data_IF_713228022796
#
_entry.id   IF_713228022796
#
_cell.length_a   1.000
_cell.length_b   1.000
_cell.length_c   1.000
_cell.angle_alpha   90.00
_cell.angle_beta   90.00
_cell.angle_gamma   90.00
#
_symmetry.space_group_name_H-M   'P 1'
#
loop_
_entity.id
_entity.type
_entity.pdbx_description
1 polymer ?
#
# COMPACT_ATOMS: atom_id res chain seq x y z
N UNK A 1 10.48 0.99 -23.49
CA UNK A 1 9.68 -0.41 -22.71
C UNK A 1 8.63 0.22 -21.44
N UNK A 2 7.63 0.00 -22.21
CA UNK A 2 6.46 0.46 -21.37
C UNK A 2 5.89 -0.84 -20.99
N UNK A 3 4.93 -0.11 -19.62
CA UNK A 3 4.13 -1.52 -19.46
C UNK A 3 3.22 -2.50 -20.33
N UNK A 4 2.68 -2.02 -21.63
CA UNK A 4 2.34 -2.94 -22.15
C UNK A 4 3.73 -3.81 -23.47
N UNK A 5 4.65 -3.56 -23.21
CA UNK A 5 5.76 -4.65 -23.62
C UNK A 5 6.33 -5.44 -22.13
N UNK A 6 6.05 -5.20 -21.09
CA UNK A 6 6.74 -5.82 -20.09
C UNK A 6 5.80 -6.98 -19.76
N UNK A 7 4.36 -6.50 -20.34
CA UNK A 7 3.00 -7.25 -19.37
C UNK A 7 3.07 -8.77 -21.09
N UNK A 8 3.68 -8.33 -22.33
CA UNK A 8 4.17 -9.29 -23.05
C UNK A 8 5.01 -10.25 -22.61
N UNK A 9 6.20 -10.20 -22.35
CA UNK A 9 7.02 -11.35 -22.10
C UNK A 9 6.94 -12.16 -20.41
N UNK A 10 6.13 -11.37 -19.62
CA UNK A 10 5.71 -12.20 -18.22
C UNK A 10 4.92 -13.08 -18.53
N UNK A 11 5.31 -14.25 -18.21
CA UNK A 11 3.88 -15.38 -17.36
C UNK A 11 3.12 -14.96 -16.83
N UNK A 12 1.74 -15.38 -16.57
CA UNK A 12 0.48 -15.64 -15.57
C UNK A 12 1.71 -16.07 -14.57
N UNK A 13 2.28 -16.93 -14.59
CA UNK A 13 2.80 -17.74 -13.20
C UNK A 13 3.98 -16.62 -12.54
N UNK A 14 5.08 -15.81 -13.34
CA UNK A 14 5.42 -14.71 -12.97
C UNK A 14 5.07 -13.80 -12.11
N UNK A 15 3.74 -13.23 -12.81
CA UNK A 15 3.20 -11.62 -12.52
C UNK A 15 2.23 -12.39 -11.02
N UNK A 16 1.78 -13.85 -10.78
CA UNK A 16 1.56 -14.16 -9.63
C UNK A 16 2.62 -14.14 -8.64
N UNK A 17 3.89 -14.86 -8.97
CA UNK A 17 5.10 -14.65 -7.89
C UNK A 17 5.49 -12.98 -7.61
N UNK A 18 5.66 -12.16 -8.65
CA UNK A 18 5.54 -11.09 -8.17
C UNK A 18 4.81 -10.24 -7.02
N UNK A 19 2.94 -10.66 -7.61
CA UNK A 19 2.15 -10.34 -6.60
C UNK A 19 2.32 -10.84 -5.17
N UNK A 20 2.88 -12.15 -5.33
CA UNK A 20 2.99 -12.59 -3.93
C UNK A 20 3.38 -12.38 -3.22
N UNK A 21 4.83 -11.59 -4.03
CA UNK A 21 6.26 -10.74 -3.25
C UNK A 21 5.90 -9.53 -2.78
N UNK A 22 5.11 -9.22 -3.72
CA UNK A 22 4.62 -7.60 -3.01
C UNK A 22 3.67 -7.88 -1.76
N UNK A 23 2.62 -8.68 -1.65
CA UNK A 23 2.05 -8.88 -0.93
C UNK A 23 2.70 -8.91 0.67
N UNK A 24 3.93 -10.23 0.37
CA UNK A 24 4.65 -10.72 1.59
C UNK A 24 5.92 -10.07 1.94
N UNK A 25 6.21 -8.76 1.12
CA UNK A 25 7.65 -7.88 1.70
C UNK A 25 7.06 -6.74 0.86
N UNK A 26 5.86 -6.33 0.90
CA UNK A 26 5.13 -4.41 0.65
C UNK A 26 5.96 -3.60 0.58
N UNK A 27 7.38 -3.22 1.23
CA UNK A 27 8.29 -2.43 1.29
C UNK A 27 10.16 -3.07 1.58
N UNK A 28 10.18 -4.44 1.84
CA UNK A 28 11.61 -4.98 2.02
C UNK A 28 11.74 -4.71 3.49
N UNK A 29 12.69 -5.07 4.36
CA UNK A 29 13.03 -4.92 5.96
C UNK A 29 13.20 -3.37 5.84
N UNK A 30 13.81 -2.31 5.14
CA UNK A 30 13.99 -1.25 5.57
C UNK A 30 13.11 -0.38 6.49
N UNK A 31 11.72 -0.46 6.27
CA UNK A 31 10.88 0.36 6.28
C UNK A 31 10.37 0.60 8.02
N UNK A 32 10.06 -0.84 8.17
CA UNK A 32 10.29 -1.14 9.80
C UNK A 32 11.06 -0.56 10.99
N UNK A 33 12.35 -0.77 10.85
CA UNK A 33 13.10 -0.52 10.70
C UNK A 33 13.54 1.31 10.77
N UNK A 34 13.28 1.85 9.60
CA UNK A 34 12.52 3.49 9.76
C UNK A 34 11.89 4.45 10.66
N UNK A 35 10.82 3.37 10.34
CA UNK A 35 9.52 3.48 11.23
C UNK A 35 10.19 3.93 12.70
N UNK A 36 10.81 2.42 13.05
CA UNK A 36 11.43 2.50 14.47
C UNK A 36 12.20 3.35 15.20
N UNK A 37 13.24 4.08 14.44
CA UNK A 37 13.65 5.14 14.61
C UNK A 37 13.50 6.82 14.21
N UNK A 38 12.21 6.95 13.27
CA UNK A 38 11.59 8.18 13.35
C UNK A 38 10.80 8.26 14.44
N UNK A 39 10.35 6.91 15.19
CA UNK A 39 9.44 7.02 16.62
C UNK A 39 10.61 6.98 17.53
N UNK A 40 11.35 6.60 17.62
CA UNK A 40 12.60 6.87 18.61
C UNK A 40 12.74 8.59 19.12
N UNK A 41 13.11 8.78 17.83
CA UNK A 41 13.78 10.41 17.95
C UNK A 41 12.24 11.43 17.64
N UNK A 42 11.43 11.46 17.37
CA UNK A 42 9.98 12.00 17.83
C UNK A 42 9.70 11.67 19.42
N UNK A 43 9.52 10.97 19.51
CA UNK A 43 9.68 10.73 21.05
C UNK A 43 10.57 11.45 22.33
N UNK A 44 11.97 11.20 21.70
CA UNK A 44 12.74 11.74 22.25
C UNK A 44 12.73 13.38 22.18
N UNK A 45 12.19 14.29 21.42
CA UNK A 45 11.57 15.24 20.74
C UNK A 45 10.13 15.62 21.39
N UNK A 46 10.00 14.63 22.04
CA UNK A 46 8.24 15.13 22.57
C UNK A 46 7.82 16.15 23.22
N UNK A 47 7.00 17.52 22.94
CA UNK A 47 6.66 17.98 23.97
C UNK A 47 5.53 17.54 24.51
N UNK A 48 5.12 17.26 25.73
CA UNK A 48 4.21 16.67 26.26
C UNK A 48 2.51 17.21 26.45
N UNK A 49 3.02 18.65 26.55
CA UNK A 49 2.30 19.46 26.46
C UNK A 49 1.31 19.59 25.00
N UNK A 50 2.52 19.98 23.81
CA UNK A 50 1.59 19.83 22.69
C UNK A 50 1.34 18.52 22.43
N UNK A 51 1.47 17.06 22.55
CA UNK A 51 1.48 16.22 22.17
C UNK A 51 1.58 14.87 23.39
N UNK A 52 0.47 14.78 24.01
CA UNK A 52 0.33 14.44 25.49
C UNK A 52 0.67 12.75 24.78
N UNK A 53 0.14 12.05 24.03
CA UNK A 53 0.17 10.72 23.45
C UNK A 53 1.52 9.93 22.73
N UNK A 54 1.83 9.71 23.23
CA UNK A 54 3.30 9.23 22.47
C UNK A 54 3.33 8.84 21.47
N UNK A 55 4.25 9.03 20.33
CA UNK A 55 4.64 8.41 18.51
C UNK A 55 4.19 6.83 18.58
N UNK A 56 3.47 6.27 17.93
CA UNK A 56 3.54 5.16 17.82
C UNK A 56 3.91 4.67 16.56
N UNK A 57 5.03 3.16 16.11
CA UNK A 57 5.28 2.71 14.93
C UNK A 57 4.52 3.16 13.64
N UNK A 58 3.06 3.00 14.04
CA UNK A 58 2.01 3.20 12.89
C UNK A 58 1.93 4.65 12.49
N UNK A 59 2.44 5.03 13.56
CA UNK A 59 2.13 6.66 12.78
C UNK A 59 3.17 7.09 11.26
N UNK A 60 4.43 6.35 11.41
CA UNK A 60 5.25 6.91 10.55
C UNK A 60 5.50 5.50 9.44
N UNK A 61 4.25 4.50 9.63
CA UNK A 61 4.17 3.47 8.19
C UNK A 61 2.94 3.93 7.25
N UNK A 62 3.08 4.02 6.15
CA UNK A 62 1.77 3.44 4.95
C UNK A 62 0.34 2.92 5.66
N UNK A 63 -0.28 3.38 5.74
CA UNK A 63 -1.90 3.11 5.92
C UNK A 63 -2.52 1.81 5.67
N UNK A 64 -1.64 1.33 4.49
CA UNK A 64 -1.92 0.05 3.87
C UNK A 64 -0.81 -1.15 4.26
N UNK A 65 0.28 -0.91 5.29
CA UNK A 65 1.41 -1.40 5.90
C UNK A 65 0.89 -2.02 7.54
N UNK A 66 -0.36 -1.34 7.97
CA UNK A 66 -0.71 -1.42 9.66
C UNK A 66 -1.96 -3.10 9.56
N UNK A 67 -1.99 -3.54 7.83
CA UNK A 67 -2.49 -4.65 7.98
C UNK A 67 -2.10 -5.86 8.95
N UNK A 68 -1.04 -5.91 9.66
CA UNK A 68 -0.42 -6.85 10.41
C UNK A 68 -0.87 -6.37 11.99
N UNK A 69 -1.85 -5.39 12.67
CA UNK A 69 -2.18 -4.86 13.79
C UNK A 69 -3.54 -5.65 14.26
N UNK A 70 -3.74 -6.73 13.94
CA UNK A 70 -4.93 -7.21 15.30
C UNK A 70 -4.92 -7.08 16.54
N UNK A 71 -5.78 -5.66 16.54
CA UNK A 71 -6.03 -5.76 17.77
C UNK A 71 -7.01 -4.44 17.55
N UNK A 72 -8.24 -5.42 17.98
CA UNK A 72 -9.93 -3.48 17.90
C UNK A 72 -10.59 -4.15 16.24
N UNK A 73 -11.88 -4.58 17.20
CA UNK A 73 -13.28 -4.75 16.16
C UNK A 73 -13.89 -3.54 15.10
N UNK A 74 -12.93 -3.39 13.82
CA UNK A 74 -13.43 -2.70 12.93
C UNK A 74 -14.47 -2.92 12.69
N UNK A 75 -15.88 -2.77 12.33
CA UNK A 75 -16.93 -3.06 11.60
C UNK A 75 -16.50 -2.84 10.21
N UNK A 76 -17.12 -3.90 9.50
CA UNK A 76 -16.61 -4.10 7.87
C UNK A 76 -16.92 -2.60 7.14
N UNK A 77 -16.82 -2.00 7.22
CA UNK A 77 -17.52 -0.90 6.23
C UNK A 77 -17.00 -1.62 5.05
N UNK A 78 -18.23 -1.82 4.14
CA UNK A 78 -18.22 -2.02 2.61
C UNK A 78 -17.49 -1.76 1.72
N UNK A 79 -15.77 -1.57 1.97
CA UNK A 79 -15.18 -1.29 1.19
C UNK A 79 -15.26 -2.31 -0.31
N UNK A 80 -15.56 -1.41 -1.19
CA UNK A 80 -16.18 -2.36 -2.57
C UNK A 80 -14.62 -3.44 -2.81
N UNK A 81 -14.51 -4.31 -3.19
CA UNK A 81 -13.50 -5.10 -2.92
C UNK A 81 -12.67 -4.64 -4.05
N UNK A 82 -11.21 -4.73 -3.62
CA UNK A 82 -10.18 -3.93 -4.89
C UNK A 82 -9.98 -4.51 -6.02
N UNK A 83 -11.04 -5.36 -6.31
CA UNK A 83 -10.66 -5.90 -7.87
C UNK A 83 -11.30 -4.98 -8.46
N UNK A 84 -12.83 -4.17 -7.96
CA UNK A 84 -13.98 -3.79 -8.38
C UNK A 84 -13.46 -2.22 -8.83
N UNK A 85 -12.42 -2.21 -7.81
CA UNK A 85 -12.13 -0.65 -7.76
C UNK A 85 -11.25 -0.37 -8.98
N UNK A 86 -9.96 -1.76 -9.60
CA UNK A 86 -9.26 -2.22 -10.29
C UNK A 86 -9.80 -2.33 -11.77
N UNK A 87 -10.96 -2.92 -11.79
CA UNK A 87 -11.79 -3.24 -12.82
C UNK A 87 -12.46 -1.85 -13.25
N UNK A 88 -12.69 -0.88 -12.43
CA UNK A 88 -13.27 0.61 -13.03
C UNK A 88 -11.82 1.65 -14.29
N UNK A 89 -11.14 1.24 -13.06
CA UNK A 89 -9.84 2.17 -13.91
C UNK A 89 -9.73 1.24 -14.95
N UNK A 90 -9.32 0.15 -15.26
CA UNK A 90 -9.09 -0.54 -16.59
C UNK A 90 -10.05 -0.30 -17.68
N UNK A 91 -11.89 0.08 -17.00
CA UNK A 91 -12.50 0.14 -18.09
C UNK A 91 -12.41 1.87 -18.19
N UNK A 92 -12.11 2.88 -17.62
CA UNK A 92 -11.87 4.14 -17.60
C UNK A 92 -10.56 4.51 -18.90
N UNK A 93 -9.79 3.81 -18.41
CA UNK A 93 -8.34 3.36 -19.71
C UNK A 93 -8.64 3.06 -20.79
N UNK A 94 -9.54 1.85 -20.93
CA UNK A 94 -9.89 1.26 -22.03
C UNK A 94 -10.82 2.21 -23.06
N UNK A 95 -11.84 2.94 -22.46
CA UNK A 95 -12.91 4.06 -23.20
C UNK A 95 -12.14 5.14 -23.64
N UNK A 96 -10.98 5.81 -22.83
CA UNK A 96 -10.51 7.12 -23.45
C UNK A 96 -9.31 6.53 -24.64
N UNK A 97 -8.64 5.00 -24.64
CA UNK A 97 -7.91 4.61 -25.68
C UNK A 97 -8.59 4.31 -26.93
N UNK A 98 -9.91 4.06 -26.77
CA UNK A 98 -11.40 4.15 -27.91
C UNK A 98 -11.42 5.43 -28.53
N UNK A 99 -11.24 6.18 -27.30
CA UNK A 99 -11.86 7.45 -28.16
C UNK A 99 -10.51 8.64 -28.76
N UNK A 100 -8.98 8.04 -28.61
CA UNK A 100 -8.11 8.71 -29.10
C UNK A 100 -8.08 7.33 -30.38
N UNK A 101 -8.50 6.91 -30.49
CA UNK A 101 -8.42 5.94 -31.69
C UNK A 101 -9.37 6.06 -33.34
N UNK A 102 -10.53 7.23 -33.09
CA UNK A 102 -11.41 8.45 -33.72
C UNK A 102 -10.90 9.10 -34.11
#
# INVERSE_FOLDING_TARGET
>A
MDVDGILAELSVEQLREWEAYAILEPFGAPWKQTALLAMLLANANRDPDAKPEPYEMSDFLPAESNVLVVDGESEPEEEEPHWMKMKRVLQVLADAKKENRS
#
